data_IF_840200186565
#
_entry.id   IF_840200186565
#
_cell.length_a   1.000
_cell.length_b   1.000
_cell.length_c   1.000
_cell.angle_alpha   90.00
_cell.angle_beta   90.00
_cell.angle_gamma   90.00
#
_symmetry.space_group_name_H-M   'P 1'
#
loop_
_entity.id
_entity.type
_entity.pdbx_description
1 polymer ?
#
# COMPACT_ATOMS: atom_id res chain seq x y z
N UNK A 1 -53.37 67.25 -0.71
CA UNK A 1 -54.17 65.74 0.33
C UNK A 1 -52.42 65.30 -1.00
N UNK A 2 -52.02 64.76 -0.53
CA UNK A 2 -50.56 63.81 -0.85
C UNK A 2 -50.69 62.63 -0.64
N UNK A 3 -50.86 61.78 -1.06
CA UNK A 3 -50.42 60.56 -0.93
C UNK A 3 -49.20 60.30 -1.22
N UNK A 4 -48.84 59.28 0.10
CA UNK A 4 -47.33 59.17 -0.55
C UNK A 4 -47.39 57.38 -0.53
N UNK A 5 -46.59 57.69 -1.82
CA UNK A 5 -46.56 56.07 -2.57
C UNK A 5 -44.91 55.26 -1.98
N UNK A 6 -45.55 54.08 -0.76
CA UNK A 6 -44.63 53.39 -0.52
C UNK A 6 -44.34 52.34 -0.88
N UNK A 7 -43.22 52.60 -1.62
CA UNK A 7 -42.48 51.51 -2.58
C UNK A 7 -41.53 50.65 -1.78
N UNK A 8 -42.50 48.88 -1.64
CA UNK A 8 -41.43 48.49 -1.03
C UNK A 8 -40.66 47.35 -2.14
N UNK A 9 -39.39 48.06 -1.11
CA UNK A 9 -37.79 47.26 -1.77
C UNK A 9 -37.87 45.86 -1.34
N UNK A 10 -38.25 45.18 -1.95
CA UNK A 10 -37.92 43.29 -1.20
C UNK A 10 -36.78 42.81 -1.76
N UNK A 11 -35.71 43.15 -1.23
CA UNK A 11 -34.33 42.76 -1.00
C UNK A 11 -34.20 40.72 -1.21
N UNK A 12 -34.18 40.46 -2.86
CA UNK A 12 -34.14 38.77 -2.48
C UNK A 12 -32.99 38.84 -2.51
N UNK A 13 -32.34 37.82 -0.95
CA UNK A 13 -30.94 37.84 -0.80
C UNK A 13 -31.00 36.31 -1.18
N UNK A 14 -30.47 36.19 -2.29
CA UNK A 14 -29.87 34.68 -3.19
C UNK A 14 -28.82 34.35 -2.48
N UNK A 15 -29.13 33.47 -1.44
CA UNK A 15 -27.90 32.72 -0.73
C UNK A 15 -27.56 31.71 -2.06
N UNK A 16 -26.85 32.36 -2.56
CA UNK A 16 -25.87 31.50 -3.66
C UNK A 16 -24.51 30.64 -3.14
N UNK A 17 -25.41 29.29 -2.46
CA UNK A 17 -24.78 28.13 -1.93
C UNK A 17 -23.41 27.60 -2.97
N UNK A 18 -22.38 28.58 -2.73
CA UNK A 18 -21.11 28.05 -3.89
C UNK A 18 -21.08 26.55 -3.23
N UNK A 19 -21.66 25.31 -4.10
CA UNK A 19 -21.09 24.09 -3.62
C UNK A 19 -20.13 24.09 -3.68
N UNK A 20 -19.04 24.02 -3.02
CA UNK A 20 -17.36 23.62 -2.95
C UNK A 20 -17.56 22.18 -3.01
N UNK A 21 -17.73 22.00 -4.49
CA UNK A 21 -17.19 20.44 -4.50
C UNK A 21 -15.40 20.19 -4.41
N UNK A 22 -15.51 19.56 -3.40
CA UNK A 22 -13.90 19.12 -3.09
C UNK A 22 -13.79 18.58 -4.18
N UNK A 23 -12.47 19.02 -5.01
CA UNK A 23 -11.85 18.15 -6.22
C UNK A 23 -11.74 17.59 -5.78
N UNK A 24 -12.13 16.41 -6.36
CA UNK A 24 -11.76 14.80 -6.12
C UNK A 24 -10.39 14.27 -6.41
N UNK A 25 -9.46 14.51 -5.07
CA UNK A 25 -8.29 14.08 -5.75
C UNK A 25 -8.36 12.35 -6.48
N UNK A 26 -7.93 13.17 -7.72
CA UNK A 26 -7.91 11.63 -8.76
C UNK A 26 -6.59 10.85 -8.44
N UNK A 27 -6.27 9.66 -8.20
CA UNK A 27 -5.15 9.10 -7.84
C UNK A 27 -5.19 8.00 -9.07
N UNK A 28 -4.19 7.28 -9.41
CA UNK A 28 -3.78 6.39 -10.36
C UNK A 28 -3.89 4.76 -10.21
N UNK A 29 -3.60 5.02 -8.64
CA UNK A 29 -4.13 3.59 -7.75
C UNK A 29 -5.62 3.82 -7.75
N UNK A 30 -6.28 2.16 -7.18
CA UNK A 30 -7.55 2.22 -6.54
C UNK A 30 -7.71 2.88 -5.62
N UNK A 31 -8.50 4.02 -4.88
CA UNK A 31 -8.97 4.46 -4.27
C UNK A 31 -9.50 3.29 -2.93
N UNK A 32 -8.84 2.44 -1.97
CA UNK A 32 -10.06 1.61 -1.35
C UNK A 32 -9.52 1.76 0.13
N UNK A 33 -9.91 3.49 0.52
CA UNK A 33 -10.26 4.23 1.81
C UNK A 33 -11.02 3.86 2.60
N UNK A 34 -12.66 2.91 2.25
CA UNK A 34 -13.61 2.45 2.62
C UNK A 34 -13.23 0.87 3.07
N UNK A 35 -12.21 0.53 2.76
CA UNK A 35 -12.10 -1.16 2.99
C UNK A 35 -12.35 -1.30 4.10
N UNK A 36 -12.52 -2.26 4.50
CA UNK A 36 -12.78 -2.78 6.42
C UNK A 36 -11.90 -4.05 6.52
N UNK A 37 -11.24 -4.52 5.53
CA UNK A 37 -10.09 -5.23 5.60
C UNK A 37 -8.60 -4.75 5.66
N UNK A 38 -7.66 -5.54 6.05
CA UNK A 38 -5.92 -5.40 6.02
C UNK A 38 -5.82 -4.67 7.07
N UNK A 39 -5.84 -4.62 8.07
CA UNK A 39 -6.25 -3.40 9.05
C UNK A 39 -4.89 -3.55 9.93
N UNK A 40 -4.11 -4.80 9.95
CA UNK A 40 -2.70 -5.02 10.88
C UNK A 40 -1.99 -6.32 10.27
N UNK A 41 -1.10 -6.51 10.75
CA UNK A 41 -0.30 -7.42 10.93
C UNK A 41 0.62 -8.07 12.10
N UNK A 42 1.00 -9.19 12.82
CA UNK A 42 1.46 -8.88 13.72
C UNK A 42 2.65 -10.18 13.33
N UNK A 43 4.10 -9.68 12.73
CA UNK A 43 4.81 -10.73 12.20
C UNK A 43 6.15 -10.26 12.69
N UNK A 44 6.96 -11.04 11.84
CA UNK A 44 8.89 -10.76 12.65
C UNK A 44 9.51 -10.19 11.24
N UNK A 45 10.31 -9.05 12.02
CA UNK A 45 11.41 -8.98 10.32
C UNK A 45 12.47 -9.60 10.21
N UNK A 46 12.92 -9.34 9.11
CA UNK A 46 14.25 -10.09 8.80
C UNK A 46 15.33 -9.84 10.19
N UNK A 47 15.47 -9.12 11.26
CA UNK A 47 16.30 -8.84 11.96
C UNK A 47 15.99 -9.84 13.23
N UNK A 48 14.95 -10.11 13.37
CA UNK A 48 14.10 -10.64 14.68
C UNK A 48 13.43 -10.17 15.33
N UNK A 49 13.10 -8.78 14.74
CA UNK A 49 11.89 -7.64 15.56
C UNK A 49 10.96 -7.99 15.48
N UNK A 50 9.74 -8.15 15.92
CA UNK A 50 8.47 -7.96 16.28
C UNK A 50 7.78 -6.75 15.40
N UNK A 51 6.97 -7.04 14.42
CA UNK A 51 6.58 -5.96 13.53
C UNK A 51 4.77 -5.96 13.63
N UNK A 52 4.48 -4.91 13.51
CA UNK A 52 2.80 -4.11 13.53
C UNK A 52 2.87 -2.99 12.64
N UNK A 53 1.39 -2.80 11.89
CA UNK A 53 1.17 -1.49 11.13
C UNK A 53 1.56 -0.50 12.10
N UNK A 54 1.30 -0.17 12.96
CA UNK A 54 1.74 0.84 14.20
C UNK A 54 3.15 1.33 14.19
N UNK A 55 4.08 0.35 13.89
CA UNK A 55 4.99 0.57 14.51
C UNK A 55 5.78 1.45 13.26
N UNK A 56 4.92 1.51 11.91
CA UNK A 56 5.46 2.59 10.91
C UNK A 56 5.05 3.70 11.15
N UNK A 57 4.06 4.03 12.16
CA UNK A 57 2.94 5.51 11.94
C UNK A 57 4.21 6.76 11.67
N UNK A 58 3.32 7.47 10.98
CA UNK A 58 4.26 9.21 10.47
C UNK A 58 5.01 8.45 9.14
N UNK A 59 4.79 7.47 8.65
CA UNK A 59 5.25 7.32 6.96
C UNK A 59 3.84 6.44 6.35
N UNK A 60 4.48 6.77 5.19
CA UNK A 60 3.25 5.82 4.16
C UNK A 60 3.78 5.04 4.37
N UNK A 61 2.90 3.71 3.85
CA UNK A 61 3.30 1.99 4.44
C UNK A 61 3.23 1.72 3.04
N UNK A 62 3.93 0.55 2.03
CA UNK A 62 3.95 -0.08 1.24
C UNK A 62 3.86 -1.55 1.41
N UNK A 63 2.93 -1.88 1.35
CA UNK A 63 2.82 -3.50 1.92
C UNK A 63 2.64 -4.77 0.60
N UNK A 64 3.54 -5.48 -0.07
CA UNK A 64 3.49 -6.54 -0.90
C UNK A 64 3.64 -7.47 -0.22
N UNK A 65 3.08 -8.66 -0.59
CA UNK A 65 2.90 -10.10 -0.59
C UNK A 65 3.82 -10.93 -1.80
N UNK A 66 5.11 -11.33 -1.10
CA UNK A 66 5.41 -12.41 -2.45
C UNK A 66 6.28 -13.56 -1.72
N UNK A 67 7.55 -13.96 -2.36
CA UNK A 67 8.34 -15.10 -1.55
C UNK A 67 9.51 -15.03 -2.96
N UNK A 68 10.44 -15.57 -2.14
CA UNK A 68 12.15 -15.36 -2.89
C UNK A 68 12.51 -15.99 -3.63
N UNK A 69 11.74 -17.21 -4.07
CA UNK A 69 11.87 -17.79 -5.48
C UNK A 69 10.43 -17.63 -6.35
N UNK A 70 10.13 -16.45 -6.37
CA UNK A 70 9.35 -16.22 -7.76
C UNK A 70 10.27 -15.88 -8.44
N UNK A 71 10.39 -16.73 -9.77
CA UNK A 71 10.69 -15.80 -10.52
C UNK A 71 10.99 -14.47 -11.44
N UNK A 72 9.96 -13.82 -11.46
CA UNK A 72 9.45 -12.62 -11.99
C UNK A 72 8.78 -11.62 -11.54
N UNK A 73 7.40 -11.88 -11.16
CA UNK A 73 6.91 -10.75 -10.30
C UNK A 73 7.52 -10.06 -9.55
N UNK A 74 7.69 -10.79 -8.43
CA UNK A 74 8.65 -10.44 -7.04
C UNK A 74 9.70 -9.52 -6.90
N UNK A 75 10.68 -9.75 -7.38
CA UNK A 75 11.92 -9.08 -8.12
C UNK A 75 11.36 -8.17 -8.66
N UNK A 76 10.70 -8.05 -10.06
CA UNK A 76 10.42 -6.54 -10.62
C UNK A 76 9.13 -5.75 -9.88
N UNK A 77 8.24 -6.30 -9.27
CA UNK A 77 7.63 -5.62 -8.45
C UNK A 77 8.84 -4.58 -7.49
N UNK A 78 9.85 -5.20 -6.73
CA UNK A 78 10.71 -4.65 -5.58
C UNK A 78 11.71 -3.78 -6.59
N UNK A 79 12.34 -3.91 -7.61
CA UNK A 79 12.81 -3.25 -8.50
C UNK A 79 11.96 -1.22 -8.98
N UNK A 80 10.80 -2.00 -9.24
CA UNK A 80 9.83 -0.70 -9.26
C UNK A 80 9.80 0.16 -8.23
N UNK A 81 9.71 -0.28 -6.61
CA UNK A 81 9.36 0.17 -5.98
C UNK A 81 11.08 1.05 -5.24
N UNK A 82 12.19 0.30 -5.74
CA UNK A 82 13.32 1.06 -5.59
C UNK A 82 13.08 2.57 -6.66
N UNK A 83 12.83 2.30 -7.64
CA UNK A 83 12.57 3.44 -8.60
C UNK A 83 11.80 4.29 -7.66
N UNK A 84 10.45 3.89 -7.23
CA UNK A 84 9.41 4.91 -6.86
C UNK A 84 10.41 5.56 -5.54
N UNK A 85 11.11 4.85 -4.69
CA UNK A 85 12.08 5.24 -4.20
C UNK A 85 12.87 6.81 -4.51
N UNK A 86 13.74 6.34 -5.52
CA UNK A 86 14.82 7.30 -6.17
C UNK A 86 13.72 8.37 -6.79
N UNK A 87 12.84 8.28 -7.50
CA UNK A 87 11.60 9.53 -7.80
C UNK A 87 11.21 10.37 -6.69
N UNK A 88 10.83 9.66 -5.16
CA UNK A 88 10.83 10.44 -4.51
C UNK A 88 11.63 11.34 -3.62
N UNK A 89 12.82 11.19 -4.13
CA UNK A 89 13.93 11.62 -3.54
C UNK A 89 14.18 12.42 -2.07
N UNK A 90 14.27 13.24 -1.53
CA UNK A 90 14.11 13.58 0.03
C UNK A 90 12.56 13.04 0.88
N UNK A 91 11.70 12.68 -0.03
CA UNK A 91 10.75 12.45 0.67
C UNK A 91 10.90 10.81 0.52
N UNK A 92 11.59 10.20 0.28
CA UNK A 92 11.77 8.59 0.57
C UNK A 92 11.66 7.99 2.01
N UNK A 93 12.33 9.37 2.71
CA UNK A 93 12.58 8.63 4.43
C UNK A 93 11.12 8.41 4.93
N UNK A 94 10.04 9.60 4.47
CA UNK A 94 8.45 9.49 4.79
C UNK A 94 7.72 8.10 4.50
N UNK A 95 8.59 6.60 3.80
CA UNK A 95 8.18 5.86 2.85
C UNK A 95 8.83 4.58 3.53
N UNK A 96 7.96 3.47 3.96
CA UNK A 96 8.69 2.45 4.18
C UNK A 96 7.87 1.28 3.03
N UNK A 97 8.53 0.70 2.19
CA UNK A 97 8.35 -0.65 1.78
C UNK A 97 8.60 -1.81 2.82
N UNK A 98 7.56 -3.04 2.59
CA UNK A 98 7.36 -3.69 3.96
C UNK A 98 7.03 -5.18 2.52
N UNK A 99 7.79 -6.13 2.55
CA UNK A 99 7.78 -7.42 1.88
C UNK A 99 7.12 -8.46 2.55
N UNK A 100 6.44 -8.97 2.39
CA UNK A 100 5.36 -10.11 3.34
C UNK A 100 5.76 -11.49 2.77
N UNK A 101 6.07 -12.46 3.13
CA UNK A 101 6.21 -13.72 2.61
C UNK A 101 5.40 -14.55 2.88
N UNK A 102 4.70 -15.24 1.78
CA UNK A 102 3.93 -16.54 1.23
C UNK A 102 4.47 -17.64 1.35
N UNK A 103 5.88 -17.49 1.92
CA UNK A 103 6.72 -18.65 1.95
C UNK A 103 7.18 -18.80 3.04
N UNK A 104 6.76 -19.32 4.41
CA UNK A 104 7.58 -19.19 5.16
C UNK A 104 8.17 -20.65 5.45
N UNK A 105 8.33 -21.99 4.57
CA UNK A 105 9.33 -22.86 4.59
C UNK A 105 10.19 -22.84 3.78
N UNK A 106 10.88 -22.25 2.75
CA UNK A 106 11.79 -21.48 2.02
C UNK A 106 12.10 -20.46 2.44
N UNK A 107 11.57 -19.18 3.06
CA UNK A 107 12.00 -17.99 3.08
C UNK A 107 12.55 -17.55 4.71
N UNK A 108 13.70 -18.67 4.64
CA UNK A 108 13.86 -18.38 6.05
C UNK A 108 14.32 -16.38 6.16
N UNK A 109 14.34 -16.43 7.80
CA UNK A 109 14.87 -14.66 7.69
C UNK A 109 16.25 -14.65 7.38
N UNK A 110 17.08 -15.72 7.74
CA UNK A 110 18.41 -15.52 6.87
C UNK A 110 18.19 -15.09 5.69
N UNK A 111 17.64 -15.47 4.47
CA UNK A 111 17.46 -15.75 3.52
C UNK A 111 16.39 -14.52 3.02
N UNK A 112 14.99 -13.71 3.81
CA UNK A 112 14.91 -12.32 3.93
C UNK A 112 15.68 -11.03 4.03
N UNK A 113 16.72 -11.28 5.15
CA UNK A 113 17.58 -10.06 5.79
C UNK A 113 18.88 -10.17 4.19
N UNK A 114 19.26 -11.04 3.12
CA UNK A 114 19.59 -10.72 2.03
C UNK A 114 18.36 -10.42 1.00
N UNK A 115 17.86 -10.94 0.57
CA UNK A 115 16.61 -10.38 -0.56
C UNK A 115 16.30 -9.11 -0.55
N UNK A 116 16.12 -8.85 0.26
CA UNK A 116 14.45 -7.83 0.35
C UNK A 116 15.57 -6.46 0.59
N UNK A 117 16.46 -6.74 1.73
CA UNK A 117 17.34 -5.21 1.44
C UNK A 117 18.59 -4.73 0.23
N UNK A 118 18.78 -6.00 -0.54
CA UNK A 118 19.24 -6.59 -2.00
C UNK A 118 18.89 -5.21 -3.11
N UNK A 119 17.39 -4.95 -2.80
CA UNK A 119 16.52 -3.74 -3.81
C UNK A 119 16.73 -2.27 -3.30
N UNK A 120 16.85 -2.63 -2.06
CA UNK A 120 16.78 -1.00 -1.22
C UNK A 120 16.77 -1.34 0.66
N UNK A 121 18.46 -0.83 1.06
CA UNK A 121 18.37 -1.24 2.15
C UNK A 121 17.47 -1.05 3.24
N UNK A 122 16.41 0.13 3.13
CA UNK A 122 15.15 0.42 3.69
C UNK A 122 14.05 -0.12 3.65
N UNK A 123 13.98 -1.37 3.07
CA UNK A 123 12.98 -2.36 2.68
C UNK A 123 13.01 -3.19 3.53
N UNK A 124 12.05 -3.96 4.74
CA UNK A 124 11.97 -4.56 5.25
C UNK A 124 10.94 -5.83 4.90
N UNK A 125 11.74 -7.00 5.06
CA UNK A 125 10.89 -8.25 4.75
C UNK A 125 10.52 -8.80 6.22
N UNK A 126 8.67 -9.49 5.87
CA UNK A 126 8.28 -9.50 7.36
C UNK A 126 8.20 -11.35 6.86
N UNK A 127 8.53 -12.13 8.05
CA UNK A 127 7.56 -13.52 7.85
C UNK A 127 7.20 -13.99 9.33
N UNK A 128 7.02 -15.30 9.44
CA UNK A 128 6.11 -15.75 10.11
C UNK A 128 5.79 -17.65 10.64
N UNK A 129 5.04 -17.95 11.79
CA UNK A 129 4.61 -19.36 10.86
C UNK A 129 3.55 -19.57 9.44
N UNK A 130 3.59 -20.81 8.99
CA UNK A 130 2.83 -20.94 8.08
C UNK A 130 1.09 -20.00 8.18
N UNK A 131 0.49 -20.49 9.72
CA UNK A 131 -0.04 -19.85 10.50
C UNK A 131 -0.82 -18.41 10.52
N UNK A 132 0.46 -17.76 10.66
CA UNK A 132 0.54 -16.54 11.16
C UNK A 132 0.70 -16.04 9.54
N UNK A 133 1.04 -15.99 8.55
CA UNK A 133 0.89 -15.76 7.40
C UNK A 133 -0.23 -16.25 6.76
N UNK A 134 -0.88 -17.42 6.50
CA UNK A 134 -1.86 -17.41 6.32
C UNK A 134 -3.46 -16.65 6.85
N UNK A 135 -3.26 -16.81 8.15
CA UNK A 135 -4.01 -15.34 9.04
C UNK A 135 -3.76 -13.83 8.00
N UNK A 136 -2.48 -13.56 8.03
CA UNK A 136 -2.48 -12.31 7.79
C UNK A 136 -3.18 -11.88 6.24
N UNK A 137 -2.20 -13.14 5.10
CA UNK A 137 -2.86 -13.07 3.80
C UNK A 137 -4.37 -12.97 3.82
N UNK A 138 -5.21 -13.91 4.63
CA UNK A 138 -6.67 -13.92 4.55
C UNK A 138 -7.24 -12.61 5.31
N UNK A 139 -6.82 -12.13 6.20
CA UNK A 139 -6.72 -10.24 6.46
C UNK A 139 -7.08 -9.30 5.48
N UNK A 140 -5.59 -9.76 4.76
CA UNK A 140 -5.68 -8.64 3.41
C UNK A 140 -6.23 -9.44 2.39
N UNK A 141 -7.03 -10.27 2.39
CA UNK A 141 -7.60 -10.88 0.99
C UNK A 141 -6.86 -11.20 -0.14
N UNK A 142 -5.34 -11.54 0.28
CA UNK A 142 -4.76 -12.18 -0.67
C UNK A 142 -4.86 -13.59 -0.63
N UNK A 143 -5.11 -13.92 -1.74
CA UNK A 143 -5.23 -15.47 -2.97
C UNK A 143 -3.48 -15.93 -2.54
N UNK A 144 -3.64 -17.17 -2.30
CA UNK A 144 -2.33 -17.92 -2.57
C UNK A 144 -2.35 -19.03 -2.91
N UNK A 145 -1.82 -19.99 -3.64
CA UNK A 145 -1.86 -21.16 -3.39
C UNK A 145 -0.53 -21.98 -4.13
N UNK A 146 0.05 -23.14 -3.41
CA UNK A 146 0.90 -23.47 -3.73
C UNK A 146 0.60 -24.66 -5.14
N UNK A 147 1.47 -24.44 -6.35
CA UNK A 147 1.41 -25.04 -7.43
C UNK A 147 3.24 -25.92 -7.59
N UNK A 148 2.48 -27.57 -7.50
CA UNK A 148 3.73 -28.52 -7.62
C UNK A 148 4.10 -28.83 -8.88
N UNK A 149 5.17 -28.49 -9.36
CA UNK A 149 5.31 -28.39 -10.99
C UNK A 149 6.00 -30.03 -11.09
N UNK A 150 5.07 -30.35 -12.35
CA UNK A 150 5.47 -31.78 -12.62
C UNK A 150 6.64 -32.35 -12.65
N UNK A 151 7.57 -32.84 -12.41
CA UNK A 151 8.82 -33.67 -12.17
C UNK A 151 9.94 -32.99 -11.43
N UNK A 152 9.65 -31.78 -10.79
CA UNK A 152 10.91 -30.89 -9.92
C UNK A 152 10.36 -31.11 -8.42
N UNK A 153 10.95 -31.29 -7.99
CA UNK A 153 11.41 -30.83 -6.30
C UNK A 153 11.52 -29.64 -6.00
N UNK A 154 10.86 -28.84 -6.91
CA UNK A 154 10.51 -27.38 -6.80
C UNK A 154 8.61 -27.07 -6.68
N UNK A 155 8.14 -26.18 -6.24
CA UNK A 155 7.13 -25.48 -6.17
C UNK A 155 7.03 -24.10 -6.39
N UNK A 156 5.90 -23.24 -7.26
CA UNK A 156 5.78 -22.09 -7.08
C UNK A 156 4.71 -21.74 -6.24
N UNK A 157 4.61 -20.56 -6.41
CA UNK A 157 2.96 -19.58 -5.57
C UNK A 157 2.55 -18.60 -5.85
N UNK A 158 1.36 -19.18 -6.57
CA UNK A 158 0.57 -18.45 -7.53
C UNK A 158 -0.33 -17.24 -6.26
N UNK A 159 0.02 -16.15 -6.47
CA UNK A 159 -0.70 -14.95 -5.67
C UNK A 159 -1.05 -13.79 -6.05
N UNK A 160 -2.15 -13.41 -5.16
CA UNK A 160 -2.72 -11.98 -5.77
C UNK A 160 -1.32 -10.67 -5.76
N UNK A 161 -0.94 -10.01 -6.78
CA UNK A 161 0.52 -9.58 -6.69
C UNK A 161 0.57 -7.79 -6.81
N UNK A 162 -0.46 -7.14 -6.00
CA UNK A 162 -0.53 -5.98 -5.67
C UNK A 162 0.35 -5.36 -4.74
N UNK A 163 -0.78 -4.22 -4.45
CA UNK A 163 0.49 -3.75 -3.31
C UNK A 163 -0.64 -2.11 -2.44
N UNK A 164 -0.38 -2.63 -1.24
CA UNK A 164 -1.57 -1.90 -0.46
C UNK A 164 -0.87 -0.90 -0.19
N UNK A 165 -1.23 0.69 0.22
CA UNK A 165 -0.46 1.56 0.37
C UNK A 165 -1.74 2.20 2.17
N UNK A 166 -0.86 2.50 2.65
CA UNK A 166 -1.40 3.30 4.30
C UNK A 166 -0.79 4.44 4.12
N UNK A 167 -1.31 5.49 4.52
CA UNK A 167 -1.57 6.87 5.00
C UNK A 167 -0.55 6.69 6.50
N UNK A 168 0.06 7.84 6.84
CA UNK A 168 0.49 8.29 7.88
C UNK A 168 -0.27 8.03 9.12
N UNK A 169 -1.44 7.76 9.45
CA UNK A 169 -2.23 7.70 10.63
C UNK A 169 -2.34 5.93 10.58
N UNK A 170 -1.97 5.84 9.38
CA UNK A 170 -2.31 4.07 9.01
C UNK A 170 -3.02 3.73 9.06
N UNK A 171 -4.17 4.49 8.03
CA UNK A 171 -5.42 3.85 7.69
C UNK A 171 -4.50 3.69 6.23
N UNK A 172 -5.33 2.55 5.76
CA UNK A 172 -5.71 1.82 4.04
C UNK A 172 -6.31 3.33 2.83
N UNK A 173 -5.44 3.27 2.28
CA UNK A 173 -5.92 4.66 1.35
C UNK A 173 -5.60 3.67 0.00
N UNK A 174 -4.73 3.45 -0.79
CA UNK A 174 -4.73 3.04 -1.99
C UNK A 174 -4.30 1.07 -2.32
N UNK A 175 -4.71 0.70 -3.49
CA UNK A 175 -4.28 -0.54 -3.87
C UNK A 175 -3.20 -0.35 -5.22
N UNK A 176 -2.39 -0.54 -5.66
CA UNK A 176 -1.47 -0.62 -6.93
C UNK A 176 -1.53 -2.23 -7.32
N UNK A 177 -2.38 -2.24 -8.58
CA UNK A 177 -2.03 -3.70 -9.48
C UNK A 177 -0.42 -3.77 -10.17
N UNK A 178 0.10 -4.95 -10.17
CA UNK A 178 1.15 -5.33 -10.68
C UNK A 178 1.20 -4.57 -11.84
N UNK A 179 2.35 -3.89 -12.29
CA UNK A 179 2.48 -3.35 -13.36
C UNK A 179 1.93 -1.87 -13.56
N UNK A 180 1.51 -1.31 -12.36
CA UNK A 180 1.41 0.05 -12.23
C UNK A 180 2.43 0.75 -12.69
N UNK A 181 3.05 2.01 -13.20
CA UNK A 181 4.00 2.13 -13.53
C UNK A 181 4.84 3.17 -12.12
N UNK A 182 6.24 3.30 -12.07
CA UNK A 182 6.40 3.67 -10.85
C UNK A 182 6.50 5.18 -11.20
N UNK A 183 6.36 5.87 -11.53
CA UNK A 183 6.15 7.67 -11.38
C UNK A 183 4.72 7.74 -11.40
N UNK A 184 3.60 7.07 -11.69
CA UNK A 184 2.30 7.07 -10.87
C UNK A 184 2.24 6.50 -9.72
N UNK A 185 2.72 5.99 -9.10
CA UNK A 185 3.06 5.40 -7.51
C UNK A 185 3.54 6.70 -6.85
N UNK A 186 4.56 6.99 -7.66
CA UNK A 186 5.14 8.17 -7.17
C UNK A 186 4.69 9.68 -6.78
N UNK A 187 3.79 9.31 -7.73
CA UNK A 187 2.40 10.91 -7.99
C UNK A 187 1.72 10.56 -6.47
N UNK A 188 1.30 9.31 -6.88
CA UNK A 188 0.01 8.85 -5.77
C UNK A 188 0.63 9.40 -4.40
N UNK A 189 1.69 8.73 -3.88
CA UNK A 189 2.75 8.49 -2.57
C UNK A 189 2.95 10.25 -2.52
N UNK A 190 2.99 11.41 -3.42
CA UNK A 190 3.22 13.11 -2.52
C UNK A 190 2.18 13.34 -2.55
N UNK A 191 0.57 12.86 -3.32
CA UNK A 191 -0.10 13.42 -3.04
C UNK A 191 -1.32 12.92 -1.42
N UNK A 192 -0.12 11.69 -1.04
CA UNK A 192 -0.69 11.12 0.11
C UNK A 192 0.03 11.85 1.44
N UNK A 193 0.97 12.06 1.29
CA UNK A 193 2.34 13.37 2.59
C UNK A 193 1.66 14.69 2.47
#
# INVERSE_FOLDING_TARGET
MLKFLMVLFSSLMLNACSDHQAERVHFNGTDVSNAEYAKDFDLTDHLGQPRRLADYKGKLVLVFFGYTHCPDVCPTTLTDMTKVMKLLGSQREKVQVVFITLDPERDSRALLAKYVPSFDATFVGLYGTSAQIDKVAKDFKVFHERKNTAGAESYSIDHSAGTYVYDQSGKLRLYFKYGQKPHEIANDLKMLM
#
